data_IF_268373455468
#
_entry.id   IF_268373455468
#
_cell.length_a   1.000
_cell.length_b   1.000
_cell.length_c   1.000
_cell.angle_alpha   90.00
_cell.angle_beta   90.00
_cell.angle_gamma   90.00
#
_symmetry.space_group_name_H-M   'P 1'
#
loop_
_entity.id
_entity.type
_entity.pdbx_description
1 polymer ?
#
# COMPACT_ATOMS: atom_id res chain seq x y z
N UNK A 1 33.93 -4.67 20.57
CA UNK A 1 32.41 -4.85 20.49
C UNK A 1 31.72 -4.03 19.83
N UNK A 2 31.91 -3.88 18.69
CA UNK A 2 31.29 -3.27 17.83
C UNK A 2 29.96 -2.62 17.56
N UNK A 3 29.36 -2.41 18.45
CA UNK A 3 28.06 -2.03 18.81
C UNK A 3 27.55 -0.54 17.96
N UNK A 4 27.93 -0.47 16.72
CA UNK A 4 27.51 0.85 15.64
C UNK A 4 25.95 0.06 15.43
N UNK A 5 25.01 0.11 15.82
CA UNK A 5 23.54 -0.18 15.45
C UNK A 5 23.20 0.84 15.04
N UNK A 6 23.47 1.05 13.78
CA UNK A 6 22.97 1.98 12.89
C UNK A 6 20.93 2.08 13.21
N UNK A 7 20.35 2.68 13.80
CA UNK A 7 18.62 3.19 14.02
C UNK A 7 18.27 3.71 12.53
N UNK A 8 18.18 3.12 11.42
CA UNK A 8 17.62 3.68 9.80
C UNK A 8 15.96 4.35 10.59
N UNK A 9 15.99 5.28 10.56
CA UNK A 9 14.31 5.85 9.79
C UNK A 9 13.84 5.56 8.65
N UNK A 10 12.20 5.47 8.28
CA UNK A 10 11.85 5.10 7.05
C UNK A 10 12.71 6.43 5.82
N UNK A 11 12.81 7.57 6.37
CA UNK A 11 13.33 8.98 5.84
C UNK A 11 14.60 8.37 5.21
N UNK A 12 15.39 7.64 6.31
CA UNK A 12 16.96 7.00 5.79
C UNK A 12 17.30 6.24 4.56
N UNK A 13 15.81 5.40 4.43
CA UNK A 13 16.01 3.84 3.78
C UNK A 13 15.01 4.50 2.37
N UNK A 14 14.15 5.44 2.41
CA UNK A 14 13.14 5.35 1.05
C UNK A 14 13.89 6.98 0.59
N UNK A 15 14.27 7.00 -1.00
CA UNK A 15 14.89 8.23 -1.73
C UNK A 15 13.67 9.60 -1.37
N UNK A 16 14.53 10.53 -1.33
CA UNK A 16 13.83 11.96 -0.79
C UNK A 16 12.23 12.13 -1.78
N UNK A 17 11.20 11.36 -1.32
CA UNK A 17 10.18 11.15 -2.21
C UNK A 17 8.94 12.03 -1.24
N UNK A 18 7.91 12.05 -1.94
CA UNK A 18 6.44 13.07 -1.57
C UNK A 18 5.69 12.62 -0.27
N UNK A 19 6.64 13.21 0.59
CA UNK A 19 5.92 12.67 1.83
C UNK A 19 4.45 13.32 2.40
N UNK A 20 3.19 13.00 1.93
CA UNK A 20 1.89 13.30 2.22
C UNK A 20 1.37 12.66 3.76
N UNK A 21 1.43 13.96 4.35
CA UNK A 21 0.85 13.46 5.52
C UNK A 21 0.08 15.05 5.98
N UNK A 22 -1.04 14.63 5.64
CA UNK A 22 -2.36 15.94 5.90
C UNK A 22 -3.67 14.74 6.13
N UNK A 23 -4.66 15.85 6.88
CA UNK A 23 -5.85 15.22 6.88
C UNK A 23 -7.09 15.29 5.85
N UNK A 24 -6.37 15.64 4.74
CA UNK A 24 -7.34 15.20 3.54
C UNK A 24 -7.46 14.16 2.83
N UNK A 25 -8.56 13.42 1.69
CA UNK A 25 -8.97 12.52 1.49
C UNK A 25 -7.46 11.75 0.58
N UNK A 26 -7.83 10.34 0.74
CA UNK A 26 -6.36 9.67 0.17
C UNK A 26 -6.40 10.06 -1.48
N UNK A 27 -7.42 10.35 -2.16
CA UNK A 27 -7.69 10.45 -3.21
C UNK A 27 -6.81 11.94 -3.85
N UNK A 28 -6.95 12.57 -3.04
CA UNK A 28 -5.84 13.72 -3.17
C UNK A 28 -4.61 13.69 -2.73
N UNK A 29 -4.10 13.25 -1.76
CA UNK A 29 -2.80 12.17 -1.68
C UNK A 29 -2.23 11.77 -2.96
N UNK A 30 -2.98 10.15 -3.47
CA UNK A 30 -2.55 9.85 -4.49
C UNK A 30 -2.56 10.71 -6.02
N UNK A 31 -3.06 11.88 -5.97
CA UNK A 31 -3.07 13.12 -7.53
C UNK A 31 -2.06 13.72 -6.95
N UNK A 32 -1.13 13.91 -5.63
CA UNK A 32 -0.23 14.72 -5.45
C UNK A 32 1.04 13.71 -5.32
N UNK A 33 0.72 12.83 -4.83
CA UNK A 33 2.54 11.66 -5.68
C UNK A 33 2.50 11.36 -7.00
N UNK A 34 1.19 11.13 -7.46
CA UNK A 34 1.61 10.99 -9.32
C UNK A 34 1.87 12.03 -9.60
N UNK A 35 1.67 13.35 -9.49
CA UNK A 35 2.28 14.27 -10.14
C UNK A 35 3.84 14.73 -9.55
N UNK A 36 3.80 14.78 -8.34
CA UNK A 36 5.33 14.92 -7.89
C UNK A 36 6.49 13.69 -8.39
N UNK A 37 5.75 12.62 -8.79
CA UNK A 37 6.46 11.53 -9.36
C UNK A 37 6.32 11.60 -11.11
N UNK A 38 6.21 13.12 -11.60
CA UNK A 38 6.64 12.75 -13.12
C UNK A 38 4.96 12.43 -13.72
N UNK A 39 3.74 12.39 -12.90
CA UNK A 39 2.35 12.06 -14.03
C UNK A 39 2.16 10.91 -13.88
N UNK A 40 2.78 9.95 -12.92
CA UNK A 40 2.91 8.26 -12.94
C UNK A 40 1.39 8.11 -12.98
N UNK A 41 1.17 6.86 -13.69
CA UNK A 41 -0.21 6.38 -13.55
C UNK A 41 -1.01 5.65 -12.10
N UNK A 42 -1.50 5.54 -12.00
CA UNK A 42 -2.32 4.89 -10.37
C UNK A 42 -1.98 3.36 -10.60
N UNK A 43 -2.05 3.03 -12.28
CA UNK A 43 -2.21 1.47 -11.64
C UNK A 43 -0.15 1.21 -12.05
N UNK A 44 0.60 2.00 -12.01
CA UNK A 44 1.90 1.99 -11.78
C UNK A 44 1.92 2.17 -10.17
N UNK A 45 1.08 1.87 -9.46
CA UNK A 45 1.10 2.09 -7.68
C UNK A 45 0.54 1.31 -6.67
N UNK A 46 1.23 1.08 -5.76
CA UNK A 46 0.93 -0.18 -5.04
C UNK A 46 0.70 0.41 -3.12
N UNK A 47 -0.24 0.12 -2.84
CA UNK A 47 -0.93 1.04 -1.61
C UNK A 47 -1.25 -0.16 -0.13
N UNK A 48 -0.56 0.23 0.86
CA UNK A 48 -0.57 -0.81 2.08
C UNK A 48 -1.81 0.24 2.94
N UNK A 49 -2.98 -0.04 3.59
CA UNK A 49 -3.48 0.68 4.52
C UNK A 49 -3.98 -0.41 5.58
N UNK A 50 -4.33 -0.04 6.54
CA UNK A 50 -5.13 -0.83 7.74
C UNK A 50 -6.70 -0.56 8.23
N UNK A 51 -7.05 0.49 7.16
CA UNK A 51 -8.41 1.22 7.19
C UNK A 51 -9.13 0.24 6.08
N UNK A 52 -10.19 -0.40 5.69
CA UNK A 52 -10.94 -0.72 5.09
C UNK A 52 -11.73 -0.02 4.21
N UNK A 53 -12.14 1.26 4.64
CA UNK A 53 -12.31 2.50 3.37
C UNK A 53 -11.73 3.20 2.77
N UNK A 54 -10.53 3.30 2.71
CA UNK A 54 -9.02 4.07 2.33
C UNK A 54 -9.28 2.88 0.84
N UNK A 55 -9.10 1.82 1.52
CA UNK A 55 -8.54 0.57 0.41
C UNK A 55 -9.51 0.45 -0.20
N UNK A 56 -10.81 0.60 -0.35
CA UNK A 56 -11.80 0.70 -1.43
C UNK A 56 -11.95 1.94 -2.43
N UNK A 57 -11.98 2.90 -1.59
CA UNK A 57 -11.71 4.23 -2.57
C UNK A 57 -10.05 4.37 -3.12
N UNK A 58 -9.45 3.95 -2.91
CA UNK A 58 -8.02 3.95 -3.74
C UNK A 58 -7.84 2.58 -5.00
N UNK A 59 -8.76 1.56 -4.54
CA UNK A 59 -8.75 0.47 -5.21
C UNK A 59 -9.46 0.83 -6.73
N UNK A 60 -10.40 1.53 -6.85
CA UNK A 60 -11.30 2.32 -7.33
C UNK A 60 -9.98 3.15 -8.67
N UNK A 61 -9.01 3.55 -8.31
CA UNK A 61 -8.65 4.56 -8.75
C UNK A 61 -7.98 3.87 -9.80
N UNK A 62 -7.77 2.41 -9.78
CA UNK A 62 -6.19 1.82 -10.47
C UNK A 62 -5.61 1.15 -10.15
N UNK A 63 -4.84 1.94 -8.73
CA UNK A 63 -4.27 1.49 -7.87
C UNK A 63 -4.04 0.03 -7.22
N UNK A 64 -2.82 -0.50 -7.31
CA UNK A 64 -2.74 -1.93 -6.48
C UNK A 64 -3.18 -1.71 -4.90
N UNK A 65 -4.22 -2.56 -4.05
CA UNK A 65 -4.07 -2.34 -2.89
C UNK A 65 -4.26 -3.38 -2.01
N UNK A 66 -3.22 -3.40 -0.94
CA UNK A 66 -3.81 -4.52 -0.05
C UNK A 66 -4.13 -3.90 1.30
N UNK A 67 -5.02 -5.02 1.86
CA UNK A 67 -5.39 -4.56 3.29
C UNK A 67 -4.50 -4.99 4.59
N UNK A 68 -4.02 -4.26 5.05
CA UNK A 68 -3.05 -5.00 6.15
C UNK A 68 -3.85 -4.41 7.79
N UNK A 69 -4.39 -5.20 8.59
CA UNK A 69 -5.12 -4.79 9.24
C UNK A 69 -3.91 -4.96 10.51
N UNK A 70 -2.98 -5.73 10.29
CA UNK A 70 -2.32 -5.53 11.43
C UNK A 70 -0.70 -5.11 11.16
N UNK A 71 -0.43 -4.10 10.39
CA UNK A 71 0.28 -3.72 9.25
C UNK A 71 0.94 -4.40 8.60
N UNK A 72 1.86 -4.24 7.73
CA UNK A 72 2.58 -4.52 6.79
C UNK A 72 3.56 -5.50 7.43
N UNK A 73 3.51 -6.93 6.82
CA UNK A 73 3.97 -8.39 7.29
C UNK A 73 4.99 -8.74 5.87
N UNK A 74 6.48 -9.62 6.30
CA UNK A 74 6.72 -9.63 4.86
C UNK A 74 6.10 -10.69 3.73
N UNK A 75 5.37 -11.40 4.74
CA UNK A 75 4.07 -12.03 3.48
C UNK A 75 3.14 -11.44 2.71
N UNK A 76 2.44 -10.49 3.00
CA UNK A 76 1.33 -9.73 2.33
C UNK A 76 2.77 -8.39 1.59
N UNK A 77 3.61 -8.40 1.65
CA UNK A 77 4.52 -7.40 1.15
C UNK A 77 4.67 -8.26 -0.32
N UNK A 78 5.24 -9.73 -0.25
CA UNK A 78 5.28 -10.53 -0.94
C UNK A 78 4.01 -11.12 -2.08
N UNK A 79 3.12 -11.05 -1.63
CA UNK A 79 1.53 -11.34 -2.15
C UNK A 79 1.29 -10.06 -2.99
N UNK A 80 1.38 -8.97 -2.14
CA UNK A 80 1.15 -7.81 -3.53
C UNK A 80 2.05 -7.33 -4.37
N UNK A 81 3.26 -7.25 -4.08
CA UNK A 81 4.30 -7.90 -5.23
C UNK A 81 4.16 -8.43 -6.32
N UNK A 82 3.80 -9.80 -5.95
CA UNK A 82 3.71 -10.73 -7.09
C UNK A 82 1.70 -10.45 -7.71
N UNK A 83 1.13 -9.71 -6.99
CA UNK A 83 -0.44 -9.39 -7.23
C UNK A 83 0.37 -7.95 -8.29
N UNK A 84 1.25 -7.42 -8.57
CA UNK A 84 1.12 -5.97 -8.78
C UNK A 84 1.73 -5.65 -10.24
N UNK A 85 1.12 -5.11 -11.26
CA UNK A 85 -0.39 -4.52 -11.13
C UNK A 85 -1.55 -4.95 -11.02
N UNK A 86 -2.59 -4.77 -10.27
CA UNK A 86 -3.84 -5.59 -10.05
C UNK A 86 -4.52 -4.58 -10.70
N UNK A 87 -5.17 -4.27 -11.22
CA UNK A 87 -6.02 -3.35 -12.61
C UNK A 87 -7.43 -2.86 -11.94
N UNK A 88 -8.39 -3.94 -11.64
CA UNK A 88 -9.26 -5.01 -11.57
C UNK A 88 -10.18 -3.95 -10.40
N UNK A 89 -9.37 -2.95 -9.26
CA UNK A 89 -10.39 -2.31 -8.35
C UNK A 89 -10.28 -3.55 -7.24
N UNK A 90 -9.94 -4.35 -7.45
CA UNK A 90 -9.55 -5.79 -5.85
C UNK A 90 -9.03 -4.78 -5.36
N UNK A 91 -9.06 -5.40 -3.77
CA UNK A 91 -8.44 -5.21 -2.63
C UNK A 91 -7.94 -6.61 -2.42
N UNK A 92 -6.47 -7.07 -2.43
CA UNK A 92 -5.57 -7.80 -1.54
C UNK A 92 -5.71 -8.06 -0.05
N UNK A 93 -6.48 -9.22 -0.09
CA UNK A 93 -6.68 -9.45 2.10
C UNK A 93 -8.53 -9.60 1.94
N UNK A 94 -9.23 -8.73 0.44
CA UNK A 94 -10.40 -8.70 0.84
C UNK A 94 -11.91 -9.39 -0.39
N UNK A 95 -12.33 -10.06 0.41
CA UNK A 95 -13.25 -10.53 -0.91
C UNK A 95 -14.05 -9.75 -1.64
N UNK A 96 -14.81 -9.74 -2.52
CA UNK A 96 -15.91 -9.37 -3.73
C UNK A 96 -17.47 -8.48 -2.69
N UNK A 97 -17.22 -8.80 -1.28
CA UNK A 97 -18.05 -8.61 0.18
C UNK A 97 -16.95 -7.34 0.82
N UNK A 98 -15.81 -7.66 0.73
CA UNK A 98 -15.06 -7.34 1.38
C UNK A 98 -15.20 -7.37 3.08
N UNK A 99 -15.28 -8.54 3.16
CA UNK A 99 -14.92 -9.36 4.29
C UNK A 99 -13.44 -9.83 4.35
N UNK A 100 -12.61 -9.47 5.68
CA UNK A 100 -11.31 -10.21 5.45
C UNK A 100 -10.97 -11.88 5.42
N UNK A 101 -10.74 -12.25 4.27
CA UNK A 101 -10.46 -13.23 3.60
C UNK A 101 -9.01 -14.29 3.88
N UNK A 102 -9.17 -15.08 5.32
CA UNK A 102 -8.55 -15.65 5.73
C UNK A 102 -8.07 -15.96 4.54
N UNK A 103 -8.22 -16.95 3.32
CA UNK A 103 -7.99 -17.77 1.86
C UNK A 103 -7.08 -16.68 1.38
N UNK A 104 -7.14 -15.22 1.57
CA UNK A 104 -6.24 -14.33 0.98
C UNK A 104 -4.63 -14.31 2.11
N UNK A 105 -4.85 -14.09 3.27
CA UNK A 105 -4.24 -14.14 4.45
C UNK A 105 -3.75 -14.94 5.07
N UNK A 106 -4.30 -16.59 5.03
CA UNK A 106 -3.67 -17.46 5.62
C UNK A 106 -3.02 -18.96 4.74
N UNK A 107 -2.87 -18.25 3.15
CA UNK A 107 -1.43 -18.73 2.50
C UNK A 107 -0.36 -18.49 2.88
N UNK A 108 -0.24 -17.42 3.88
CA UNK A 108 1.10 -16.53 4.67
C UNK A 108 1.04 -16.71 6.14
N UNK A 109 -0.29 -17.00 6.65
CA UNK A 109 0.26 -16.65 8.19
C UNK A 109 0.63 -17.96 8.92
#
# INVERSE_FOLDING_TARGET
DDGDGNTFALQDVFESGPIEIAKDSKVEHFKRISKFCGDMPMEDMLFFDNERGNCREIAKLGVTVAYVPDGVTASMWEVALEAFPSVNGDVIGLDIYGYDTLDGASRFY
#
